data_IF_723207785691
#
_entry.id   IF_723207785691
#
_cell.length_a   1.000
_cell.length_b   1.000
_cell.length_c   1.000
_cell.angle_alpha   90.00
_cell.angle_beta   90.00
_cell.angle_gamma   90.00
#
_symmetry.space_group_name_H-M   'P 1'
#
loop_
_entity.id
_entity.type
_entity.pdbx_description
1 polymer ?
#
# COMPACT_ATOMS: atom_id res chain seq x y z
N UNK A 1 -7.55 10.21 23.07
CA UNK A 1 -7.30 8.88 22.60
C UNK A 1 -6.12 8.40 21.26
N UNK A 2 -5.51 7.56 22.54
CA UNK A 2 -4.30 6.94 21.67
C UNK A 2 -4.83 5.87 20.74
N UNK A 3 -3.66 5.51 20.28
CA UNK A 3 -3.48 4.63 19.06
C UNK A 3 -4.98 4.56 18.39
N UNK A 4 -4.48 4.10 16.31
CA UNK A 4 -4.44 3.74 16.17
C UNK A 4 -2.90 4.29 14.56
N UNK A 5 -1.63 4.44 14.62
CA UNK A 5 -0.83 4.81 13.62
C UNK A 5 -0.61 3.01 12.85
N UNK A 6 -1.45 2.82 12.52
CA UNK A 6 -1.79 1.71 11.43
C UNK A 6 -0.34 1.91 10.35
N UNK A 7 0.97 1.73 10.70
CA UNK A 7 2.05 1.68 9.94
C UNK A 7 1.87 0.69 8.83
N UNK A 8 1.22 1.25 7.88
CA UNK A 8 0.96 0.76 6.48
C UNK A 8 2.79 0.56 6.28
N UNK A 9 3.10 -0.23 5.83
CA UNK A 9 4.39 -0.63 5.52
C UNK A 9 5.23 0.28 4.20
N UNK A 10 4.24 0.28 3.39
CA UNK A 10 4.59 1.48 2.57
C UNK A 10 5.07 2.95 2.91
N UNK A 11 4.10 3.22 4.05
CA UNK A 11 4.74 4.94 4.41
C UNK A 11 6.22 5.20 4.80
N UNK A 12 6.57 3.78 4.85
CA UNK A 12 8.23 4.09 5.63
C UNK A 12 8.88 3.63 4.22
N UNK A 13 8.62 3.38 3.46
CA UNK A 13 9.76 3.23 2.05
C UNK A 13 10.25 4.47 1.28
N UNK A 14 10.98 5.02 1.33
CA UNK A 14 11.92 6.24 0.97
C UNK A 14 11.09 5.85 -0.71
N UNK A 15 10.19 6.26 -1.60
CA UNK A 15 10.64 5.74 -3.15
C UNK A 15 10.07 7.46 -3.73
N UNK A 16 10.21 6.96 -5.00
CA UNK A 16 9.71 7.60 -6.32
C UNK A 16 8.82 7.04 -7.31
N UNK A 17 7.63 7.72 -6.79
CA UNK A 17 6.63 7.35 -7.96
C UNK A 17 6.74 7.81 -9.21
N UNK A 18 6.87 6.98 -10.24
CA UNK A 18 7.14 6.52 -11.53
C UNK A 18 6.10 6.67 -12.42
N UNK A 19 5.40 5.38 -12.59
CA UNK A 19 4.27 5.68 -13.36
C UNK A 19 3.23 4.95 -12.71
N UNK A 20 2.20 5.02 -13.62
CA UNK A 20 0.86 4.45 -12.69
C UNK A 20 0.76 3.54 -13.61
N UNK A 21 0.59 1.95 -13.60
CA UNK A 21 0.28 0.88 -13.81
C UNK A 21 -1.27 0.34 -14.25
N UNK A 22 -1.68 0.80 -12.91
CA UNK A 22 -3.35 0.35 -12.79
C UNK A 22 -4.00 1.16 -12.31
N UNK A 23 -5.52 1.43 -12.90
CA UNK A 23 -6.70 2.05 -12.11
C UNK A 23 -7.78 1.76 -12.08
N UNK A 24 -8.09 1.19 -10.56
CA UNK A 24 -9.20 0.56 -10.01
C UNK A 24 -10.49 1.90 -9.69
N UNK A 25 -11.36 1.51 -9.28
CA UNK A 25 -12.44 1.92 -8.54
C UNK A 25 -12.39 3.22 -7.87
N UNK A 26 -11.65 2.52 -6.90
CA UNK A 26 -10.96 3.34 -5.43
C UNK A 26 -10.09 3.32 -5.28
N UNK A 27 -8.71 3.18 -5.72
CA UNK A 27 -7.37 2.68 -5.82
C UNK A 27 -6.28 2.84 -7.21
N UNK A 28 -5.75 2.95 -6.81
CA UNK A 28 -4.30 3.08 -8.24
C UNK A 28 -3.44 2.30 -7.74
N UNK A 29 -2.68 1.85 -8.81
CA UNK A 29 -1.39 0.76 -8.48
C UNK A 29 -0.11 2.03 -8.90
N UNK A 30 0.56 2.49 -8.68
CA UNK A 30 1.93 2.91 -9.16
C UNK A 30 2.95 2.30 -9.03
N UNK A 31 4.01 2.17 -9.88
CA UNK A 31 5.23 1.74 -9.78
C UNK A 31 6.02 2.83 -9.41
N UNK A 32 6.92 2.22 -8.24
CA UNK A 32 7.54 3.14 -7.21
C UNK A 32 9.28 2.69 -7.33
N UNK A 33 10.05 3.59 -7.63
CA UNK A 33 11.56 3.22 -7.00
C UNK A 33 11.89 3.41 -5.73
N UNK A 34 12.80 2.30 -5.50
CA UNK A 34 13.62 2.62 -3.62
C UNK A 34 14.83 3.98 -4.37
N UNK A 35 14.49 5.04 -3.39
CA UNK A 35 15.78 5.90 -3.06
C UNK A 35 16.65 5.10 -2.03
N UNK A 36 16.48 4.38 -1.26
CA UNK A 36 17.35 4.04 -0.81
C UNK A 36 18.16 2.47 -1.02
N UNK A 37 17.58 1.80 -1.50
CA UNK A 37 17.75 0.40 -2.59
C UNK A 37 18.15 0.69 -3.74
N UNK A 38 17.89 1.55 -4.52
CA UNK A 38 18.12 2.02 -5.98
C UNK A 38 17.63 1.33 -7.09
N UNK A 39 18.00 -0.13 -6.97
CA UNK A 39 17.28 -1.46 -8.25
C UNK A 39 16.01 -1.45 -7.64
N UNK A 40 15.62 -1.39 -6.40
CA UNK A 40 14.33 -2.14 -5.99
C UNK A 40 13.33 -1.24 -6.46
N UNK A 41 12.54 -1.98 -7.59
CA UNK A 41 11.14 -1.68 -7.79
C UNK A 41 9.70 -2.41 -6.76
N UNK A 42 8.61 -1.12 -6.09
CA UNK A 42 8.00 -1.78 -5.90
C UNK A 42 6.04 -0.77 -6.39
N UNK A 43 5.06 -1.94 -6.40
CA UNK A 43 3.98 -1.61 -6.48
C UNK A 43 3.69 -1.03 -5.57
N UNK A 44 3.18 -0.15 -5.95
CA UNK A 44 2.50 1.06 -4.66
C UNK A 44 0.97 1.10 -4.68
N UNK A 45 -0.28 0.69 -3.82
CA UNK A 45 -1.77 0.71 -4.15
C UNK A 45 -1.89 1.96 -3.38
N UNK A 46 -2.05 2.83 -3.72
CA UNK A 46 -2.72 4.02 -3.41
C UNK A 46 -4.34 4.16 -3.22
N UNK A 47 -5.25 4.19 -2.26
CA UNK A 47 -6.35 4.10 -2.12
C UNK A 47 -6.45 5.68 -1.38
N UNK A 48 -7.88 6.49 -2.09
CA UNK A 48 -8.47 7.19 -1.55
C UNK A 48 -8.80 7.41 -0.26
N UNK A 49 -8.21 8.18 0.81
CA UNK A 49 -9.00 7.58 2.43
C UNK A 49 -10.46 8.12 2.48
N UNK A 50 -11.56 8.79 1.00
CA UNK A 50 -12.69 9.29 1.38
C UNK A 50 -13.17 8.19 0.85
N UNK A 51 -12.87 7.46 0.19
CA UNK A 51 -13.45 6.22 -0.54
C UNK A 51 -13.08 4.96 0.31
N UNK A 52 -12.88 5.21 1.78
CA UNK A 52 -12.22 4.21 2.85
C UNK A 52 -13.52 3.98 4.18
N UNK A 53 -14.22 5.19 4.16
CA UNK A 53 -15.35 5.37 4.73
C UNK A 53 -16.53 4.34 4.73
N UNK A 54 -16.30 3.15 5.38
CA UNK A 54 -17.61 2.38 6.10
C UNK A 54 -16.76 1.02 5.18
N UNK A 55 -15.67 1.17 5.37
CA UNK A 55 -14.71 -0.38 4.13
C UNK A 55 -13.34 -0.45 5.16
N UNK A 56 -13.18 0.12 5.96
CA UNK A 56 -12.26 -0.02 6.69
C UNK A 56 -11.42 -1.60 7.26
N UNK A 57 -12.91 -2.36 7.95
CA UNK A 57 -12.60 -3.61 7.49
C UNK A 57 -12.23 -4.58 6.51
N UNK A 58 -12.48 -4.25 5.58
CA UNK A 58 -12.58 -5.13 4.36
C UNK A 58 -11.13 -4.37 4.14
N UNK A 59 -10.67 -3.58 4.50
CA UNK A 59 -9.00 -2.98 3.82
C UNK A 59 -7.86 -3.55 4.79
N UNK A 60 -8.66 -3.96 6.12
CA UNK A 60 -7.84 -4.46 6.84
C UNK A 60 -7.45 -6.15 6.74
N UNK A 61 -9.10 -6.15 6.83
CA UNK A 61 -9.07 -8.09 5.94
C UNK A 61 -8.00 -8.05 5.06
N UNK A 62 -7.96 -7.26 3.73
CA UNK A 62 -6.83 -7.35 2.60
C UNK A 62 -5.67 -8.10 3.26
N UNK A 63 -5.48 -6.07 3.60
CA UNK A 63 -3.82 -6.01 4.69
C UNK A 63 -3.38 -7.57 5.37
N UNK A 64 -4.44 -8.10 5.86
CA UNK A 64 -4.05 -9.35 7.01
C UNK A 64 -3.83 -10.55 5.58
N UNK A 65 -4.84 -10.90 5.18
CA UNK A 65 -4.47 -12.32 3.93
C UNK A 65 -3.11 -11.91 3.37
N UNK A 66 -3.40 -10.83 3.17
CA UNK A 66 -2.05 -10.38 2.13
C UNK A 66 -0.57 -10.66 3.16
N UNK A 67 -0.44 -10.75 4.45
CA UNK A 67 0.36 -10.63 5.06
C UNK A 67 0.92 -11.75 5.52
N UNK A 68 -0.50 -13.03 5.74
CA UNK A 68 0.07 -13.48 5.96
C UNK A 68 0.56 -14.31 4.61
N UNK A 69 0.12 -14.51 3.46
CA UNK A 69 0.31 -15.37 2.33
C UNK A 69 1.92 -14.73 1.81
N UNK A 70 2.33 -13.80 2.30
CA UNK A 70 3.78 -13.26 1.59
C UNK A 70 5.06 -14.33 2.52
N UNK A 71 4.49 -14.52 3.32
CA UNK A 71 5.52 -15.40 4.39
C UNK A 71 5.15 -17.39 3.79
N UNK A 72 4.88 -17.34 2.73
CA UNK A 72 5.18 -18.93 1.90
C UNK A 72 7.14 -18.76 1.83
N UNK A 73 7.40 -19.97 2.05
CA UNK A 73 8.57 -20.42 1.93
C UNK A 73 8.86 -20.71 0.53
#
# INVERSE_FOLDING_TARGET
MHSVKKKLLVWKINTSLKICLERGAFSQVVLAESKDEGSKMYAIKCIDKKALKGKEDSLENEIKVLRRLSNKP
#
